data_IF_693167341138
#
_entry.id   IF_693167341138
#
_cell.length_a   1.000
_cell.length_b   1.000
_cell.length_c   1.000
_cell.angle_alpha   90.00
_cell.angle_beta   90.00
_cell.angle_gamma   90.00
#
_symmetry.space_group_name_H-M   'P 1'
#
loop_
_entity.id
_entity.type
_entity.pdbx_description
1 polymer ?
#
# COMPACT_ATOMS: atom_id res chain seq x y z
N UNK A 1 -18.56 -37.46 16.92
CA UNK A 1 -17.94 -36.21 17.09
C UNK A 1 -18.17 -35.45 15.90
N UNK A 2 -18.88 -34.64 15.91
CA UNK A 2 -19.27 -33.59 14.57
C UNK A 2 -17.94 -32.01 14.48
N UNK A 3 -16.85 -32.07 13.96
CA UNK A 3 -15.66 -31.32 13.74
C UNK A 3 -16.59 -29.69 13.15
N UNK A 4 -16.76 -29.34 14.46
CA UNK A 4 -17.14 -28.08 13.66
C UNK A 4 -16.24 -27.43 13.17
N UNK A 5 -15.93 -27.37 11.73
CA UNK A 5 -15.24 -26.90 11.11
C UNK A 5 -15.18 -25.50 10.93
N UNK A 6 -14.79 -24.41 11.86
CA UNK A 6 -14.83 -23.18 12.31
C UNK A 6 -14.02 -22.69 11.28
N UNK A 7 -14.54 -22.66 9.92
CA UNK A 7 -14.04 -21.76 8.72
C UNK A 7 -13.30 -20.04 9.18
N UNK A 8 -12.21 -20.08 8.98
CA UNK A 8 -11.51 -19.28 8.81
C UNK A 8 -12.00 -18.14 7.89
N UNK A 9 -12.77 -16.68 8.52
CA UNK A 9 -13.10 -16.16 7.89
C UNK A 9 -12.25 -15.17 6.79
N UNK A 10 -12.13 -15.48 5.68
CA UNK A 10 -11.19 -14.26 4.85
C UNK A 10 -11.33 -13.33 4.72
N UNK A 11 -12.73 -12.32 5.14
CA UNK A 11 -13.27 -11.30 4.98
C UNK A 11 -12.37 -10.38 6.38
N UNK A 12 -12.79 -11.37 7.18
CA UNK A 12 -12.20 -10.35 8.47
C UNK A 12 -10.48 -10.44 8.47
N UNK A 13 -10.03 -11.30 7.82
CA UNK A 13 -8.47 -11.64 7.76
C UNK A 13 -8.00 -10.31 6.29
N UNK A 14 -8.90 -10.16 5.80
CA UNK A 14 -8.23 -9.12 5.13
C UNK A 14 -8.60 -7.63 5.81
N UNK A 15 -9.51 -7.57 6.23
CA UNK A 15 -9.81 -6.47 7.16
C UNK A 15 -8.78 -6.23 8.12
N UNK A 16 -8.20 -6.79 8.89
CA UNK A 16 -7.48 -6.92 9.98
C UNK A 16 -5.70 -6.56 9.02
N UNK A 17 -5.64 -7.02 7.92
CA UNK A 17 -4.44 -6.92 6.77
C UNK A 17 -4.74 -5.66 6.63
N UNK A 18 -5.59 -4.95 5.71
CA UNK A 18 -6.17 -3.56 5.82
C UNK A 18 -6.14 -2.93 7.01
N UNK A 19 -6.39 -2.74 7.59
CA UNK A 19 -6.05 -2.31 9.44
C UNK A 19 -4.99 -1.91 9.31
N UNK A 20 -3.81 -2.94 9.78
CA UNK A 20 -2.49 -2.97 10.42
C UNK A 20 -1.81 -2.39 8.73
N UNK A 21 -2.21 -2.29 7.52
CA UNK A 21 -1.29 -1.24 6.59
C UNK A 21 -1.73 -0.34 6.73
N UNK A 22 -3.06 0.21 6.91
CA UNK A 22 -3.30 1.58 7.19
C UNK A 22 -2.75 2.21 8.57
N UNK A 23 -2.68 1.32 9.53
CA UNK A 23 -2.40 2.14 10.58
C UNK A 23 -0.87 2.44 10.58
N UNK A 24 0.31 1.23 10.02
CA UNK A 24 1.27 1.36 9.10
C UNK A 24 1.77 2.61 8.63
N UNK A 25 0.81 3.11 7.80
CA UNK A 25 0.75 4.30 6.77
C UNK A 25 0.53 5.91 7.43
N UNK A 26 -0.46 5.31 8.60
CA UNK A 26 -0.76 6.82 9.67
C UNK A 26 0.87 6.95 10.35
N UNK A 27 1.41 6.00 10.70
CA UNK A 27 2.52 5.77 11.83
C UNK A 27 3.42 6.63 11.06
N UNK A 28 3.70 6.20 9.47
CA UNK A 28 4.61 6.89 9.14
C UNK A 28 4.48 7.84 8.41
N UNK A 29 3.22 8.75 8.41
CA UNK A 29 3.01 10.34 7.39
C UNK A 29 3.31 11.01 9.51
N UNK A 30 3.22 10.26 10.30
CA UNK A 30 3.65 10.98 11.98
C UNK A 30 5.10 11.35 11.67
N UNK A 31 5.96 10.61 11.30
CA UNK A 31 7.01 10.27 11.68
C UNK A 31 7.86 9.14 12.30
N UNK A 32 6.69 8.35 12.44
CA UNK A 32 6.97 7.62 13.36
C UNK A 32 8.09 6.23 12.81
N UNK A 33 8.43 5.60 13.54
CA UNK A 33 9.18 4.47 13.29
C UNK A 33 8.57 3.05 12.82
N UNK A 34 8.33 3.14 11.67
CA UNK A 34 7.48 1.67 11.33
C UNK A 34 7.92 0.74 11.23
N UNK A 35 9.33 0.31 11.11
CA UNK A 35 9.64 -1.15 11.77
C UNK A 35 9.57 -1.31 12.68
N UNK A 36 9.51 -0.59 13.80
CA UNK A 36 9.05 -1.22 15.53
C UNK A 36 7.73 -1.43 15.16
N UNK A 37 7.20 -0.53 14.84
CA UNK A 37 5.47 -0.68 14.60
C UNK A 37 4.90 -2.13 14.05
N UNK A 38 5.36 -2.26 13.02
CA UNK A 38 5.01 -3.75 12.22
C UNK A 38 5.61 -4.94 12.66
N UNK A 39 6.79 -4.69 13.53
CA UNK A 39 6.82 -5.96 14.57
C UNK A 39 6.21 -5.76 15.76
N UNK A 40 5.09 -4.81 16.34
CA UNK A 40 4.22 -4.60 17.16
C UNK A 40 3.51 -5.32 16.98
N UNK A 41 2.96 -5.21 15.76
CA UNK A 41 1.87 -5.49 14.59
C UNK A 41 2.20 -7.66 14.24
N UNK A 42 2.91 -7.52 14.01
CA UNK A 42 3.51 -9.22 13.80
C UNK A 42 2.97 -10.00 15.07
N UNK A 43 4.11 -9.66 16.59
CA UNK A 43 3.91 -10.13 17.66
C UNK A 43 2.76 -9.89 18.30
N UNK A 44 1.50 -8.96 17.89
CA UNK A 44 -0.29 -9.21 18.20
C UNK A 44 -0.71 -10.48 17.43
N UNK A 45 -0.29 -10.65 15.54
CA UNK A 45 -0.84 -11.47 15.03
C UNK A 45 -0.03 -12.77 15.46
N UNK A 46 1.06 -13.02 16.04
CA UNK A 46 1.22 -14.32 16.60
C UNK A 46 0.81 -14.80 17.64
N UNK A 47 0.87 -13.99 18.43
CA UNK A 47 -0.67 -13.76 19.80
C UNK A 47 -1.79 -14.61 19.73
N UNK A 48 -2.31 -13.90 18.66
CA UNK A 48 -3.54 -14.71 18.00
C UNK A 48 -3.83 -15.89 17.78
N UNK A 49 -2.85 -16.10 17.11
CA UNK A 49 -2.72 -17.47 16.40
C UNK A 49 -1.95 -18.66 17.28
N UNK A 50 -1.27 -18.30 18.45
CA UNK A 50 -1.40 -18.88 19.07
C UNK A 50 -2.53 -19.67 20.58
N UNK A 51 -3.44 -18.84 20.07
CA UNK A 51 -4.77 -19.37 20.87
C UNK A 51 -5.63 -20.29 19.86
N UNK A 52 -5.04 -20.36 18.32
CA UNK A 52 -5.81 -21.55 17.85
C UNK A 52 -5.31 -22.78 17.61
N UNK A 53 -5.88 -23.34 16.86
CA UNK A 53 -5.08 -25.19 16.76
C UNK A 53 -3.50 -24.80 15.97
N UNK A 54 -3.08 -25.75 15.85
CA UNK A 54 -2.09 -25.93 15.33
C UNK A 54 -1.89 -25.57 13.44
N UNK A 55 -3.39 -25.91 13.29
CA UNK A 55 -3.72 -26.20 11.92
C UNK A 55 -4.45 -24.65 11.54
N UNK A 56 -4.88 -24.33 12.13
CA UNK A 56 -6.21 -23.01 12.78
C UNK A 56 -4.99 -22.17 12.03
N UNK A 57 -3.91 -21.87 13.08
CA UNK A 57 -2.92 -20.99 13.19
C UNK A 57 -2.05 -21.11 11.64
N UNK A 58 -2.03 -21.92 11.62
CA UNK A 58 -1.17 -21.93 9.91
C UNK A 58 -2.07 -21.72 8.86
N UNK A 59 -2.97 -22.03 9.11
CA UNK A 59 -4.49 -21.23 7.87
C UNK A 59 -4.71 -19.67 7.94
N UNK A 60 -4.44 -19.41 9.32
CA UNK A 60 -4.95 -18.46 9.47
C UNK A 60 -3.54 -17.05 8.72
N UNK A 61 -1.96 -17.41 9.49
CA UNK A 61 -1.27 -16.93 8.71
C UNK A 61 -1.13 -17.04 7.54
N UNK A 62 -0.90 -17.82 7.17
CA UNK A 62 -0.81 -17.62 5.56
C UNK A 62 -2.00 -17.32 4.91
N UNK A 63 -3.57 -17.47 5.26
CA UNK A 63 -4.34 -16.01 4.76
C UNK A 63 -4.18 -14.70 4.58
N UNK A 64 -3.56 -14.27 6.14
CA UNK A 64 -3.14 -13.06 6.56
C UNK A 64 -2.16 -12.68 5.52
N UNK A 65 -0.86 -13.31 5.41
CA UNK A 65 0.21 -13.24 4.36
C UNK A 65 -0.23 -12.91 2.93
N UNK A 66 -1.54 -13.91 2.79
CA UNK A 66 -1.90 -13.37 1.17
C UNK A 66 -2.48 -12.03 1.11
N UNK A 67 -2.98 -11.64 1.82
CA UNK A 67 -3.76 -10.54 2.60
C UNK A 67 -2.87 -9.04 2.40
N UNK A 68 -2.03 -9.77 3.10
CA UNK A 68 -0.92 -8.05 3.11
C UNK A 68 -0.26 -7.83 1.66
N UNK A 69 0.10 -9.56 0.79
CA UNK A 69 0.90 -9.34 -0.21
C UNK A 69 0.12 -8.48 -1.39
N UNK A 70 -1.81 -9.34 -0.85
CA UNK A 70 -2.41 -7.61 -1.61
C UNK A 70 -2.40 -6.57 -1.79
N UNK A 71 -2.25 -5.80 0.04
CA UNK A 71 -1.91 -4.47 0.38
C UNK A 71 -1.17 -3.93 -0.21
N UNK A 72 0.14 -4.52 -0.01
CA UNK A 72 0.87 -4.23 -0.50
C UNK A 72 1.48 -4.05 -2.10
N UNK A 73 0.74 -4.80 -2.96
CA UNK A 73 0.51 -4.84 -4.48
C UNK A 73 -0.55 -3.82 -4.42
N UNK A 74 -1.30 -3.81 -4.01
CA UNK A 74 -2.36 -2.23 -4.40
C UNK A 74 -1.24 -1.12 -3.78
N UNK A 75 -0.74 -1.00 -3.29
CA UNK A 75 -0.04 0.83 -2.87
C UNK A 75 1.22 0.59 -3.95
N UNK A 76 2.01 -0.36 -4.33
CA UNK A 76 2.68 -0.36 -5.44
C UNK A 76 1.85 0.55 -6.69
N UNK A 77 0.86 0.04 -7.09
CA UNK A 77 0.22 -0.08 -8.18
C UNK A 77 -0.49 1.51 -7.90
N UNK A 78 -0.77 1.55 -7.25
CA UNK A 78 -1.53 2.95 -6.68
C UNK A 78 -0.22 4.31 -6.76
N UNK A 79 0.84 3.67 -6.38
CA UNK A 79 1.70 4.58 -6.76
C UNK A 79 2.46 4.91 -7.85
N UNK A 80 2.43 3.56 -8.59
CA UNK A 80 2.94 3.85 -10.39
C UNK A 80 1.58 4.51 -11.50
N UNK A 81 0.41 3.55 -10.55
CA UNK A 81 -0.42 5.64 -11.09
C UNK A 81 -0.15 6.64 -10.86
N UNK A 82 0.26 7.22 -9.62
CA UNK A 82 0.75 8.63 -9.28
C UNK A 82 2.15 9.10 -10.19
N UNK A 83 2.73 8.19 -10.04
CA UNK A 83 4.17 8.62 -10.93
C UNK A 83 3.65 8.64 -12.80
N UNK A 84 2.84 7.50 -13.24
CA UNK A 84 2.65 8.11 -14.87
C UNK A 84 1.96 9.56 -14.86
N UNK A 85 1.01 9.74 -14.05
CA UNK A 85 0.11 10.60 -14.14
C UNK A 85 0.79 11.91 -13.88
N UNK A 86 1.86 12.02 -12.83
CA UNK A 86 2.84 13.32 -12.77
C UNK A 86 3.59 13.26 -13.69
N UNK A 87 4.10 12.12 -14.65
CA UNK A 87 5.29 12.48 -15.54
C UNK A 87 4.57 12.99 -16.61
N UNK A 88 3.21 12.34 -16.95
CA UNK A 88 2.19 13.15 -18.06
C UNK A 88 1.97 14.74 -17.84
N UNK A 89 2.06 14.76 -16.78
CA UNK A 89 1.39 16.30 -16.56
C UNK A 89 3.16 17.02 -16.77
N UNK A 90 4.17 16.45 -16.31
CA UNK A 90 5.56 17.77 -16.79
C UNK A 90 6.01 17.81 -17.95
N UNK A 91 5.68 16.45 -18.90
CA UNK A 91 5.90 16.71 -20.08
C UNK A 91 4.81 17.86 -20.56
N UNK A 92 3.46 17.67 -20.54
CA UNK A 92 2.68 18.67 -20.89
C UNK A 92 2.97 20.23 -20.30
N UNK A 93 3.44 20.42 -19.03
CA UNK A 93 3.62 21.59 -18.68
C UNK A 93 5.34 22.11 -18.98
N UNK A 94 5.71 21.33 -19.41
CA UNK A 94 7.44 21.40 -19.86
C UNK A 94 7.27 21.87 -21.41
N UNK A 95 6.49 20.78 -22.20
CA UNK A 95 5.89 21.66 -23.74
C UNK A 95 5.44 23.00 -23.63
N UNK A 96 4.21 23.46 -23.08
CA UNK A 96 4.07 24.79 -22.99
C UNK A 96 5.22 25.80 -22.83
N UNK A 97 5.58 25.66 -21.60
CA UNK A 97 7.06 26.69 -21.52
C UNK A 97 8.06 26.71 -22.82
N UNK A 98 8.67 25.34 -23.10
CA UNK A 98 9.29 25.72 -24.25
C UNK A 98 8.67 26.63 -25.58
N UNK A 99 7.33 26.37 -26.00
CA UNK A 99 6.63 26.75 -26.75
C UNK A 99 6.30 28.61 -26.59
N UNK A 100 5.98 28.70 -25.39
CA UNK A 100 5.90 29.99 -24.76
C UNK A 100 7.72 30.86 -25.11
N UNK A 101 8.62 30.49 -24.80
CA UNK A 101 9.81 30.58 -25.07
C UNK A 101 10.14 31.40 -26.39
N UNK A 102 9.99 29.98 -27.38
CA UNK A 102 10.37 30.29 -28.63
C UNK A 102 9.45 31.44 -29.49
N UNK A 103 8.14 31.26 -29.08
CA UNK A 103 7.29 32.58 -29.21
C UNK A 103 7.85 33.65 -28.97
N UNK A 104 8.40 33.96 -27.80
CA UNK A 104 9.04 35.53 -27.57
C UNK A 104 9.96 35.66 -28.07
N UNK A 105 11.51 34.38 -28.27
CA UNK A 105 12.16 34.56 -29.00
C UNK A 105 11.96 35.19 -30.45
N UNK A 106 11.43 34.53 -31.08
CA UNK A 106 10.85 34.94 -32.21
C UNK A 106 10.30 36.25 -32.51
N UNK A 107 9.03 36.48 -31.35
CA UNK A 107 8.82 38.10 -31.52
C UNK A 107 9.72 39.17 -31.14
N UNK A 108 10.95 38.86 -30.60
CA UNK A 108 11.88 39.71 -30.16
C UNK A 108 12.97 39.58 -31.73
N UNK A 109 13.14 38.60 -32.39
CA UNK A 109 14.55 38.52 -33.69
C UNK A 109 13.19 39.01 -34.70
N UNK A 110 12.27 38.92 -34.99
CA UNK A 110 11.83 39.25 -35.94
C UNK A 110 10.70 40.51 -36.19
N UNK A 111 10.98 41.35 -35.18
CA UNK A 111 10.75 42.80 -34.36
C UNK A 111 11.94 43.77 -35.41
#
# INVERSE_FOLDING_TARGET
MEQVTRTLDRQAVRALAEGNTAELRQFAQAGGNVYQKSLEQSDKVRAHAAQLSDEDAAAFLNMYAEELDACTNKTLDDTRAIQQNAENMGQIVGGVIAAIVIIIFLAIVFK
#
